data_IF_851948876724
#
_entry.id   IF_851948876724
#
_cell.length_a   1.000
_cell.length_b   1.000
_cell.length_c   1.000
_cell.angle_alpha   90.00
_cell.angle_beta   90.00
_cell.angle_gamma   90.00
#
_symmetry.space_group_name_H-M   'P 1'
#
loop_
_entity.id
_entity.type
_entity.pdbx_description
1 polymer ?
#
# COMPACT_ATOMS: atom_id res chain seq x y z
N UNK A 1 19.58 -17.14 4.84
CA UNK A 1 18.98 -18.35 4.91
C UNK A 1 18.71 -18.55 3.71
N UNK A 2 18.11 -17.72 2.29
CA UNK A 2 17.95 -18.57 1.02
C UNK A 2 19.73 -18.36 0.22
N UNK A 3 20.59 -17.87 1.40
CA UNK A 3 22.12 -17.93 -0.03
C UNK A 3 23.13 -18.32 1.07
N UNK A 4 22.70 -18.03 2.24
CA UNK A 4 23.95 -18.23 3.20
C UNK A 4 23.67 -18.92 4.42
N UNK A 5 22.72 -19.83 4.47
CA UNK A 5 22.63 -20.88 5.58
C UNK A 5 22.46 -20.28 7.05
N UNK A 6 23.14 -19.31 6.92
CA UNK A 6 22.65 -18.53 8.39
C UNK A 6 21.58 -17.50 8.42
N UNK A 7 20.85 -17.47 9.46
CA UNK A 7 19.43 -16.60 10.09
C UNK A 7 20.01 -15.72 10.32
N UNK A 8 20.23 -14.38 9.39
CA UNK A 8 20.67 -13.26 9.61
C UNK A 8 20.41 -12.66 10.92
N UNK A 9 19.64 -13.03 11.95
CA UNK A 9 18.87 -13.12 13.36
C UNK A 9 18.08 -13.75 13.49
N UNK A 10 18.34 -13.64 14.97
CA UNK A 10 17.42 -14.84 15.94
C UNK A 10 15.84 -14.63 16.00
N UNK A 11 15.40 -14.04 15.46
CA UNK A 11 14.15 -13.32 15.22
C UNK A 11 13.41 -13.88 14.01
N UNK A 12 14.19 -13.81 12.78
CA UNK A 12 14.07 -14.26 11.54
C UNK A 12 14.12 -15.79 11.21
N UNK A 13 14.12 -16.45 11.98
CA UNK A 13 14.35 -18.03 12.07
C UNK A 13 13.04 -18.73 11.89
N UNK A 14 11.52 -18.01 12.01
CA UNK A 14 10.24 -18.36 11.83
C UNK A 14 9.34 -17.84 10.54
N UNK A 15 9.90 -17.02 10.19
CA UNK A 15 9.82 -16.10 9.07
C UNK A 15 10.83 -16.93 7.86
N UNK A 16 10.01 -17.42 6.60
CA UNK A 16 9.92 -17.42 5.42
C UNK A 16 9.44 -16.60 4.37
N UNK A 17 10.18 -16.34 3.29
CA UNK A 17 9.79 -15.03 2.11
C UNK A 17 8.58 -15.76 1.35
N UNK A 18 8.28 -16.77 1.52
CA UNK A 18 6.46 -17.42 1.12
C UNK A 18 5.93 -16.59 2.06
N UNK A 19 6.03 -16.86 3.78
CA UNK A 19 5.16 -16.69 4.66
C UNK A 19 4.56 -14.89 4.02
N UNK A 20 6.02 -14.28 4.19
CA UNK A 20 5.98 -12.96 4.36
C UNK A 20 5.38 -12.50 3.13
N UNK A 21 5.58 -12.81 1.67
CA UNK A 21 5.04 -12.50 0.82
C UNK A 21 3.11 -12.93 1.03
N UNK A 22 3.09 -13.75 1.05
CA UNK A 22 1.69 -14.24 1.54
C UNK A 22 0.93 -13.00 2.40
N UNK A 23 1.34 -13.32 3.73
CA UNK A 23 0.91 -11.73 4.79
C UNK A 23 0.97 -10.83 3.86
N UNK A 24 1.84 -9.90 3.10
CA UNK A 24 1.40 -8.67 2.30
C UNK A 24 0.65 -8.85 1.83
N UNK A 25 -0.01 -10.06 0.73
CA UNK A 25 -1.04 -9.71 -0.01
C UNK A 25 -2.31 -9.91 0.52
N UNK A 26 -2.68 -10.26 1.39
CA UNK A 26 -3.64 -10.37 2.69
C UNK A 26 -3.84 -9.57 2.66
N UNK A 27 -2.93 -8.66 4.01
CA UNK A 27 -3.17 -7.17 4.31
C UNK A 27 -3.34 -5.99 3.21
N UNK A 28 -2.36 -6.32 2.28
CA UNK A 28 -3.31 -5.36 1.19
C UNK A 28 -4.67 -5.23 0.69
N UNK A 29 -5.06 -6.75 0.47
CA UNK A 29 -5.87 -6.57 -0.11
C UNK A 29 -7.38 -6.04 1.13
N UNK A 30 -7.20 -6.52 2.39
CA UNK A 30 -7.58 -5.94 3.49
C UNK A 30 -7.29 -4.52 3.86
N UNK A 31 -6.72 -3.78 3.57
CA UNK A 31 -6.46 -2.62 3.67
C UNK A 31 -7.04 -1.66 2.25
N UNK A 32 -7.26 -2.16 1.20
CA UNK A 32 -7.87 -1.89 0.24
C UNK A 32 -9.11 -1.97 0.32
N UNK A 33 -9.86 -3.30 0.76
CA UNK A 33 -11.38 -3.12 0.98
C UNK A 33 -11.39 -2.28 2.11
N UNK A 34 -11.32 -2.23 3.49
CA UNK A 34 -11.21 -0.90 4.14
C UNK A 34 -11.15 0.20 3.91
N UNK A 35 -10.09 0.49 2.68
CA UNK A 35 -10.35 2.13 2.29
C UNK A 35 -11.25 2.21 1.36
N UNK A 36 -11.97 0.97 0.32
CA UNK A 36 -12.90 1.58 -0.41
C UNK A 36 -14.41 1.34 0.70
N UNK A 37 -14.69 0.95 1.99
CA UNK A 37 -15.43 1.31 2.49
C UNK A 37 -15.88 2.16 3.21
N UNK A 38 -14.51 3.06 3.67
CA UNK A 38 -14.04 4.21 4.21
C UNK A 38 -14.97 5.40 3.10
N UNK A 39 -14.37 5.23 2.16
CA UNK A 39 -14.54 6.36 0.94
C UNK A 39 -16.04 5.81 0.25
N UNK A 40 -16.70 5.04 0.65
CA UNK A 40 -18.25 5.08 0.38
C UNK A 40 -19.62 4.88 1.29
N UNK A 41 -18.80 5.38 3.07
CA UNK A 41 -19.57 5.39 3.86
C UNK A 41 -20.51 6.53 3.98
N UNK A 42 -21.34 6.87 4.18
CA UNK A 42 -22.54 7.68 4.43
C UNK A 42 -22.15 8.36 5.61
N UNK A 43 -21.30 8.10 6.05
CA UNK A 43 -20.88 9.42 7.42
C UNK A 43 -19.71 9.82 6.99
N UNK A 44 -18.79 9.55 6.08
CA UNK A 44 -17.40 10.09 5.46
C UNK A 44 -18.28 10.90 4.19
N UNK A 45 -18.95 10.57 3.25
CA UNK A 45 -19.58 10.94 2.13
C UNK A 45 -20.34 12.48 2.85
N UNK A 46 -20.94 12.12 3.32
CA UNK A 46 -21.93 13.33 3.89
C UNK A 46 -21.00 14.59 5.44
N UNK A 47 -19.86 13.65 5.85
CA UNK A 47 -18.65 14.75 6.47
C UNK A 47 -18.00 15.59 5.53
N UNK A 48 -17.76 14.99 4.19
CA UNK A 48 -16.65 15.53 3.28
C UNK A 48 -17.52 16.58 2.68
N UNK A 49 -18.65 15.82 1.81
CA UNK A 49 -20.11 16.74 0.88
C UNK A 49 -19.38 16.57 -0.38
N UNK A 50 -18.75 14.96 -0.40
CA UNK A 50 -18.53 14.58 -1.98
C UNK A 50 -18.62 12.88 -1.95
N UNK A 51 -19.56 12.87 -2.68
CA UNK A 51 -19.56 11.28 -2.71
C UNK A 51 -18.68 10.64 -3.79
N UNK A 52 -17.60 11.36 -4.65
CA UNK A 52 -16.63 11.02 -5.38
C UNK A 52 -15.28 10.24 -4.66
N UNK A 53 -15.56 10.54 -3.46
CA UNK A 53 -13.83 10.13 -2.57
C UNK A 53 -13.50 8.84 -3.31
N UNK A 54 -14.72 7.48 -3.62
CA UNK A 54 -14.20 6.13 -4.30
C UNK A 54 -13.09 6.41 -5.45
N UNK A 55 -13.22 7.57 -6.23
CA UNK A 55 -12.18 7.62 -7.29
C UNK A 55 -10.47 7.08 -6.70
N UNK A 56 -10.75 7.97 -5.49
CA UNK A 56 -9.36 7.86 -4.76
C UNK A 56 -8.45 6.50 -4.37
N UNK A 57 -9.52 5.49 -4.44
CA UNK A 57 -9.06 4.09 -4.01
C UNK A 57 -8.11 3.50 -5.19
N UNK A 58 -8.19 3.81 -6.45
CA UNK A 58 -7.34 3.44 -7.76
C UNK A 58 -5.95 4.15 -7.44
N UNK A 59 -5.89 5.17 -7.00
CA UNK A 59 -3.94 5.29 -6.50
C UNK A 59 -3.65 4.26 -5.19
N UNK A 60 -4.64 3.87 -4.21
CA UNK A 60 -4.25 2.94 -3.28
C UNK A 60 -4.39 1.77 -4.34
N UNK A 61 -5.05 1.14 -4.67
CA UNK A 61 -4.82 -0.11 -5.39
C UNK A 61 -3.74 0.17 -6.01
N UNK A 62 -2.77 0.71 -7.18
CA UNK A 62 -2.16 1.16 -7.64
C UNK A 62 -0.78 1.10 -7.07
N UNK A 63 -0.54 1.99 -5.37
CA UNK A 63 0.58 1.60 -4.65
C UNK A 63 0.54 0.46 -3.76
N UNK A 64 -0.35 -0.13 -3.58
CA UNK A 64 -0.51 -1.71 -3.22
C UNK A 64 0.41 -2.31 -4.31
N UNK A 65 -0.46 -2.62 -5.70
CA UNK A 65 -0.15 -3.39 -6.27
C UNK A 65 1.26 -3.37 -7.04
N UNK A 66 1.72 -1.56 -6.76
CA UNK A 66 3.63 -1.56 -6.74
C UNK A 66 4.19 -2.07 -5.63
N UNK A 67 3.92 -2.00 -4.66
CA UNK A 67 4.42 -2.36 -3.44
C UNK A 67 4.78 -4.01 -3.49
N UNK A 68 3.48 -4.46 -4.21
CA UNK A 68 3.86 -6.03 -4.09
C UNK A 68 4.96 -6.48 -4.84
N UNK A 69 4.51 -5.59 -6.49
CA UNK A 69 5.47 -5.73 -7.31
C UNK A 69 7.09 -6.20 -7.00
N UNK A 70 7.46 -4.85 -6.18
CA UNK A 70 8.72 -4.57 -6.01
C UNK A 70 9.48 -5.80 -5.06
N UNK A 71 8.48 -5.98 -3.68
CA UNK A 71 8.65 -6.76 -2.81
C UNK A 71 8.75 -8.53 -3.35
N UNK A 72 7.51 -8.82 -4.18
CA UNK A 72 7.46 -10.09 -3.96
C UNK A 72 8.33 -10.58 -5.57
N UNK A 73 8.10 -9.50 -7.26
CA UNK A 73 8.98 -9.49 -7.97
C UNK A 73 10.53 -9.52 -7.85
N UNK A 74 10.62 -8.38 -7.68
CA UNK A 74 12.08 -7.80 -7.47
C UNK A 74 13.01 -8.41 -6.04
N UNK A 75 11.84 -9.17 -5.35
CA UNK A 75 12.65 -9.65 -4.33
C UNK A 75 13.30 -8.56 -3.31
N UNK A 76 13.22 -7.59 -3.30
CA UNK A 76 13.92 -6.28 -2.78
C UNK A 76 12.79 -5.89 -1.42
N UNK A 77 12.26 -7.02 -0.66
CA UNK A 77 11.74 -6.96 0.68
C UNK A 77 12.80 -6.29 1.67
N UNK A 78 13.67 -5.47 1.43
CA UNK A 78 14.58 -4.58 2.13
C UNK A 78 13.98 -3.81 3.37
N UNK A 79 14.46 -2.69 3.32
CA UNK A 79 14.05 -1.49 3.86
C UNK A 79 12.47 -0.81 3.36
N UNK A 80 11.48 -0.88 4.12
CA UNK A 80 10.37 -0.54 3.17
C UNK A 80 10.07 0.75 3.78
N UNK A 81 11.04 1.97 4.01
CA UNK A 81 11.29 3.44 3.83
C UNK A 81 11.91 3.44 3.55
N UNK A 82 13.01 2.72 2.60
CA UNK A 82 14.27 2.99 1.59
C UNK A 82 13.17 2.75 0.12
N UNK A 83 12.62 1.77 -0.02
CA UNK A 83 11.99 1.43 -0.64
C UNK A 83 10.90 2.43 -1.14
N UNK A 84 9.86 2.91 -0.69
CA UNK A 84 9.47 4.31 -0.58
C UNK A 84 9.98 5.06 -1.24
N UNK A 85 11.19 5.54 -0.45
CA UNK A 85 11.72 6.81 -1.08
C UNK A 85 12.81 7.10 -2.18
N UNK A 86 12.94 5.75 -2.71
CA UNK A 86 13.48 5.27 -3.71
C UNK A 86 12.29 5.42 -5.63
N UNK A 87 11.40 4.72 -4.88
CA UNK A 87 10.48 4.35 -5.92
C UNK A 87 9.69 6.03 -6.33
N UNK A 88 10.15 6.19 -6.84
CA UNK A 88 9.22 7.62 -8.35
C UNK A 88 8.21 7.12 -8.05
N UNK A 89 7.91 6.19 -8.99
CA UNK A 89 6.31 5.68 -9.14
C UNK A 89 5.54 5.76 -7.88
N UNK A 90 6.42 4.90 -6.64
CA UNK A 90 5.55 4.95 -5.86
C UNK A 90 5.17 6.44 -4.70
N UNK A 91 6.07 7.37 -4.94
CA UNK A 91 6.41 8.82 -4.78
C UNK A 91 5.02 9.59 -5.43
N UNK A 92 4.91 9.20 -6.79
CA UNK A 92 4.16 10.05 -7.55
C UNK A 92 2.38 9.69 -7.61
N UNK A 93 2.31 8.50 -6.65
CA UNK A 93 0.83 8.01 -6.71
C UNK A 93 0.71 8.25 -5.18
N UNK A 94 1.00 8.94 -4.51
CA UNK A 94 0.90 9.12 -3.19
C UNK A 94 0.97 10.75 -3.36
N UNK A 95 1.42 11.46 -4.12
CA UNK A 95 1.02 12.93 -4.23
C UNK A 95 -0.02 13.18 -4.95
N UNK A 96 -0.55 11.92 -6.11
CA UNK A 96 -1.64 12.32 -7.13
C UNK A 96 -2.48 11.69 -5.62
N UNK A 97 -2.86 11.26 -5.46
CA UNK A 97 -3.69 10.39 -4.43
C UNK A 97 -3.90 11.34 -3.62
N UNK A 98 -2.75 12.24 -2.71
CA UNK A 98 -3.11 13.33 -2.26
C UNK A 98 -3.55 15.09 -2.66
N UNK A 99 -3.39 15.03 -3.67
CA UNK A 99 -3.61 16.07 -4.12
C UNK A 99 -5.29 15.80 -4.52
N UNK A 100 -5.71 14.54 -5.50
CA UNK A 100 -6.88 14.31 -6.13
C UNK A 100 -8.09 14.40 -4.77
N UNK A 101 -7.66 13.40 -3.16
CA UNK A 101 -8.46 13.66 -2.04
C UNK A 101 -8.37 14.79 -1.47
N UNK A 102 -7.54 15.76 -1.47
CA UNK A 102 -7.73 17.43 -1.49
C UNK A 102 -8.45 18.25 -2.17
N UNK A 103 -7.88 18.18 -3.59
CA UNK A 103 -9.00 18.45 -4.52
C UNK A 103 -10.77 18.29 -4.26
N UNK A 104 -11.02 16.98 -4.17
CA UNK A 104 -12.48 16.71 -3.98
C UNK A 104 -13.12 17.31 -2.66
N UNK A 105 -12.20 17.47 -1.48
CA UNK A 105 -13.11 17.79 -0.36
C UNK A 105 -12.62 19.40 -0.19
N UNK A 106 -12.47 20.36 -1.08
CA UNK A 106 -11.70 21.75 -0.97
C UNK A 106 -12.43 22.35 -2.50
N UNK A 107 -12.20 21.93 -3.31
CA UNK A 107 -13.22 22.24 -5.14
C UNK A 107 -14.06 21.33 -4.70
N UNK A 108 -15.52 22.29 -4.76
CA UNK A 108 -16.43 22.28 -4.88
C UNK A 108 -16.93 22.10 -6.40
#
# INVERSE_FOLDING_TARGET
>A
MNETGEPPRKNTIRYNLTFINQAITVTASVTLVCYIMYTVSPEVTQRLGSDMLYLTSVFVLLGLLRYIQITVVDKKSGDPTKMMLQDRFTQLVVIAWALTFLALIYIK
#
